data_IF_992109350820
#
_entry.id   IF_992109350820
#
_cell.length_a   1.000
_cell.length_b   1.000
_cell.length_c   1.000
_cell.angle_alpha   90.00
_cell.angle_beta   90.00
_cell.angle_gamma   90.00
#
_symmetry.space_group_name_H-M   'P 1'
#
loop_
_entity.id
_entity.type
_entity.pdbx_description
1 polymer ?
#
# COMPACT_ATOMS: atom_id res chain seq x y z
N UNK A 1 -11.76 -14.70 -17.97
CA UNK A 1 -13.01 -14.50 -17.22
C UNK A 1 -14.57 -14.89 -17.54
N UNK A 2 -15.06 -15.79 -16.68
CA UNK A 2 -16.30 -16.18 -17.41
C UNK A 2 -17.27 -15.70 -16.72
N UNK A 3 -18.24 -14.73 -17.24
CA UNK A 3 -19.05 -13.36 -16.66
C UNK A 3 -19.86 -14.33 -14.98
N UNK A 4 -20.29 -15.20 -15.05
CA UNK A 4 -20.67 -16.24 -13.69
C UNK A 4 -19.06 -16.15 -12.86
N UNK A 5 -18.11 -16.39 -12.76
CA UNK A 5 -16.89 -16.19 -11.91
C UNK A 5 -16.49 -14.31 -11.80
N UNK A 6 -16.93 -13.70 -13.03
CA UNK A 6 -16.86 -12.21 -12.32
C UNK A 6 -17.87 -11.47 -11.54
N UNK A 7 -19.00 -11.98 -11.52
CA UNK A 7 -20.29 -11.45 -10.69
C UNK A 7 -19.87 -12.14 -9.43
N UNK A 8 -19.49 -13.45 -9.10
CA UNK A 8 -18.98 -13.90 -7.69
C UNK A 8 -18.09 -13.30 -6.76
N UNK A 9 -16.97 -12.19 -7.78
CA UNK A 9 -15.90 -11.80 -7.19
C UNK A 9 -16.74 -10.43 -6.40
N UNK A 10 -17.10 -9.22 -7.42
CA UNK A 10 -17.98 -8.07 -7.03
C UNK A 10 -18.75 -8.54 -6.07
N UNK A 11 -19.60 -9.75 -5.81
CA UNK A 11 -20.41 -9.69 -4.78
C UNK A 11 -19.50 -10.06 -3.73
N UNK A 12 -18.02 -10.80 -3.76
CA UNK A 12 -18.10 -10.93 -2.36
C UNK A 12 -17.03 -9.62 -1.78
N UNK A 13 -16.48 -8.97 -2.82
CA UNK A 13 -15.82 -7.72 -2.65
C UNK A 13 -16.86 -6.36 -2.05
N UNK A 14 -18.59 -6.66 -2.33
CA UNK A 14 -19.63 -5.85 -1.74
C UNK A 14 -19.22 -6.41 -1.03
N UNK A 15 -19.69 -7.83 -0.17
CA UNK A 15 -19.86 -8.52 1.19
C UNK A 15 -19.08 -7.62 1.99
N UNK A 16 -17.80 -8.03 1.78
CA UNK A 16 -16.53 -7.39 2.69
C UNK A 16 -16.62 -6.58 2.65
N UNK A 17 -16.55 -5.02 1.84
CA UNK A 17 -16.69 -3.56 1.99
C UNK A 17 -17.99 -3.41 2.67
N UNK A 18 -19.37 -3.91 2.60
CA UNK A 18 -20.73 -3.88 3.56
C UNK A 18 -20.07 -4.39 5.15
N UNK A 19 -19.73 -5.37 5.64
CA UNK A 19 -18.78 -6.04 6.67
C UNK A 19 -18.18 -4.53 7.23
N UNK A 20 -16.92 -4.20 6.66
CA UNK A 20 -15.94 -3.06 7.08
C UNK A 20 -16.73 -1.84 7.49
N UNK A 21 -17.76 -1.20 6.43
CA UNK A 21 -18.50 -0.09 6.65
C UNK A 21 -19.47 -0.62 8.75
N UNK A 22 -20.01 -1.50 8.26
CA UNK A 22 -21.16 -1.93 9.77
C UNK A 22 -19.62 -2.06 10.83
N UNK A 23 -18.86 -2.47 10.49
CA UNK A 23 -17.42 -2.30 11.55
C UNK A 23 -17.49 -1.07 12.15
N UNK A 24 -16.90 0.11 10.61
CA UNK A 24 -16.83 1.66 11.11
C UNK A 24 -17.93 2.14 12.14
N UNK A 25 -19.29 1.57 11.45
CA UNK A 25 -20.21 2.62 12.21
C UNK A 25 -20.60 2.00 12.85
N UNK A 26 -20.32 0.74 13.87
CA UNK A 26 -20.00 0.53 15.47
C UNK A 26 -18.77 1.09 15.89
N UNK A 27 -17.55 0.80 15.27
CA UNK A 27 -16.47 1.75 16.06
C UNK A 27 -17.09 3.77 16.15
N UNK A 28 -17.64 3.65 15.44
CA UNK A 28 -18.04 5.37 15.41
C UNK A 28 -19.04 6.00 16.07
N UNK A 29 -20.25 4.74 16.38
CA UNK A 29 -21.41 4.96 17.88
C UNK A 29 -20.47 4.54 19.51
N UNK A 30 -19.86 3.64 19.04
CA UNK A 30 -18.58 3.23 20.18
C UNK A 30 -18.04 5.13 20.72
N UNK A 31 -17.45 5.06 19.99
CA UNK A 31 -16.84 6.32 20.18
C UNK A 31 -17.26 7.92 20.12
N UNK A 32 -18.63 7.75 20.30
CA UNK A 32 -19.52 8.85 19.93
C UNK A 32 -19.27 9.78 20.68
N UNK A 33 -19.06 9.63 21.68
CA UNK A 33 -18.46 10.84 23.34
C UNK A 33 -16.77 11.29 22.93
N UNK A 34 -16.35 10.73 21.96
CA UNK A 34 -15.18 11.52 21.96
C UNK A 34 -14.87 12.62 21.12
N UNK A 35 -13.57 13.59 20.89
CA UNK A 35 -13.94 14.53 20.13
C UNK A 35 -13.76 14.17 18.64
N UNK A 36 -14.41 15.11 17.99
CA UNK A 36 -14.72 14.31 16.17
C UNK A 36 -12.66 14.32 16.01
N UNK A 37 -11.89 15.45 16.27
CA UNK A 37 -10.57 15.07 15.85
C UNK A 37 -9.85 14.10 16.29
N UNK A 38 -9.88 13.03 17.18
CA UNK A 38 -9.85 11.58 17.77
C UNK A 38 -10.66 10.43 17.09
N UNK A 39 -11.89 11.05 17.08
CA UNK A 39 -12.97 9.47 16.63
C UNK A 39 -12.68 9.03 15.37
N UNK A 40 -12.44 9.91 14.46
CA UNK A 40 -12.05 9.40 13.00
C UNK A 40 -10.88 8.05 13.04
N UNK A 41 -9.66 9.15 13.80
CA UNK A 41 -8.18 8.35 13.92
C UNK A 41 -8.76 6.49 15.15
N UNK A 42 -9.51 6.60 15.99
CA UNK A 42 -10.03 5.40 16.60
C UNK A 42 -10.76 4.86 15.76
N UNK A 43 -11.54 5.14 14.71
CA UNK A 43 -12.64 4.27 13.83
C UNK A 43 -11.64 3.79 12.92
N UNK A 44 -10.92 4.03 12.78
CA UNK A 44 -9.87 3.54 11.75
C UNK A 44 -9.18 2.90 12.14
N UNK A 45 -8.05 3.02 13.61
CA UNK A 45 -7.68 2.10 14.24
C UNK A 45 -8.77 0.76 14.41
N UNK A 46 -9.76 1.17 14.58
CA UNK A 46 -10.75 -0.23 14.89
C UNK A 46 -10.99 -1.13 14.00
N UNK A 47 -11.54 -0.30 12.67
CA UNK A 47 -11.47 -1.01 11.66
C UNK A 47 -10.51 -2.15 11.06
N UNK A 48 -8.88 -1.39 11.29
CA UNK A 48 -7.92 -1.42 11.19
C UNK A 48 -7.72 -3.18 12.27
N UNK A 49 -7.89 -3.00 13.00
CA UNK A 49 -7.63 -4.68 13.70
C UNK A 49 -8.92 -5.40 13.99
N UNK A 50 -9.85 -5.17 13.28
CA UNK A 50 -11.09 -6.10 12.75
C UNK A 50 -10.37 -6.56 11.29
N UNK A 51 -9.35 -5.54 10.65
CA UNK A 51 -9.24 -6.51 9.22
C UNK A 51 -7.60 -7.20 9.45
N UNK A 52 -6.89 -6.37 10.40
CA UNK A 52 -5.57 -7.45 10.41
C UNK A 52 -5.23 -8.68 11.21
N UNK A 53 -6.35 -8.64 12.36
CA UNK A 53 -6.30 -10.12 12.70
C UNK A 53 -6.53 -11.58 11.83
N UNK A 54 -8.11 -11.16 11.49
CA UNK A 54 -8.66 -12.16 10.83
C UNK A 54 -7.76 -12.46 9.21
N UNK A 55 -7.00 -11.05 8.93
CA UNK A 55 -6.12 -11.37 7.60
C UNK A 55 -4.90 -12.22 8.06
N UNK A 56 -4.09 -11.71 8.86
CA UNK A 56 -3.16 -12.34 9.40
C UNK A 56 -3.09 -14.23 9.78
N UNK A 57 -4.40 -14.51 10.06
CA UNK A 57 -4.51 -15.05 10.32
C UNK A 57 -5.21 -16.29 9.00
N UNK A 58 -5.76 -15.88 8.21
CA UNK A 58 -5.97 -16.11 6.68
C UNK A 58 -5.23 -16.19 6.11
N UNK A 59 -3.76 -15.69 6.24
CA UNK A 59 -3.16 -15.71 5.09
C UNK A 59 -1.76 -16.70 5.04
N UNK A 60 -1.90 -16.75 6.83
CA UNK A 60 -1.28 -17.80 7.43
C UNK A 60 -1.73 -19.56 7.02
N UNK A 61 -2.74 -19.41 7.13
CA UNK A 61 -3.53 -20.85 6.75
C UNK A 61 -3.14 -20.88 5.12
N UNK A 62 -3.78 -20.00 4.22
CA UNK A 62 -3.62 -19.95 2.66
C UNK A 62 -2.01 -20.29 2.04
N UNK A 63 -1.03 -19.71 2.67
CA UNK A 63 0.52 -20.14 2.56
C UNK A 63 0.65 -21.55 3.32
N UNK A 64 0.08 -22.58 4.58
CA UNK A 64 0.95 -23.25 5.27
C UNK A 64 0.16 -24.09 5.16
N UNK A 65 -1.52 -24.42 4.99
CA UNK A 65 -2.38 -25.21 5.29
C UNK A 65 -3.21 -25.69 4.68
N UNK A 66 -3.54 -24.90 3.84
CA UNK A 66 -4.83 -25.32 2.47
C UNK A 66 -3.81 -25.46 1.05
N UNK A 67 -4.04 -26.65 1.21
CA UNK A 67 -2.75 -27.22 -0.37
C UNK A 67 -4.31 -27.26 -1.13
N UNK A 68 -3.86 -26.55 -2.58
CA UNK A 68 -4.94 -26.33 -3.77
C UNK A 68 -5.07 -28.29 -4.07
N UNK A 69 -6.42 -28.38 -3.97
CA UNK A 69 -6.56 -29.73 -4.16
C UNK A 69 -6.29 -30.19 -6.11
N UNK A 70 -6.21 -29.03 -6.76
CA UNK A 70 -5.36 -28.93 -8.24
C UNK A 70 -4.13 -28.71 -8.40
N UNK A 71 -3.20 -28.31 -7.31
CA UNK A 71 -1.72 -28.21 -7.33
C UNK A 71 -1.11 -28.43 -5.93
N UNK A 72 -0.82 -30.14 -6.10
CA UNK A 72 -0.37 -30.48 -4.72
C UNK A 72 0.99 -30.12 -4.28
N UNK A 73 1.50 -29.61 -4.82
CA UNK A 73 2.25 -28.26 -4.41
C UNK A 73 2.39 -26.96 -4.21
N UNK A 74 3.12 -26.53 -2.53
CA UNK A 74 2.65 -25.35 -2.19
C UNK A 74 3.47 -24.26 -3.21
N UNK A 75 2.86 -23.03 -3.36
CA UNK A 75 3.24 -22.34 -4.00
C UNK A 75 4.22 -21.83 -3.72
N UNK A 76 5.45 -21.89 -3.71
CA UNK A 76 7.03 -21.55 -2.90
C UNK A 76 7.64 -20.27 -3.94
N UNK A 77 7.07 -20.20 -5.12
CA UNK A 77 7.46 -19.35 -6.10
C UNK A 77 6.84 -17.93 -6.14
N UNK A 78 7.74 -16.98 -6.28
CA UNK A 78 7.21 -15.47 -6.27
C UNK A 78 6.11 -14.99 -7.33
N UNK A 79 6.19 -15.72 -8.40
CA UNK A 79 5.45 -15.49 -10.07
C UNK A 79 4.21 -16.72 -9.77
N UNK A 80 3.96 -18.05 -8.77
CA UNK A 80 2.91 -18.67 -8.52
C UNK A 80 1.49 -18.03 -8.81
N UNK A 81 0.73 -19.42 -9.51
CA UNK A 81 -0.43 -18.89 -9.21
C UNK A 81 -1.28 -18.74 -8.43
N UNK A 82 -2.41 -18.14 -8.07
CA UNK A 82 -2.85 -17.85 -6.88
C UNK A 82 -4.29 -18.90 -6.57
N UNK A 83 -3.75 -19.53 -5.32
CA UNK A 83 -4.83 -20.76 -4.90
C UNK A 83 -6.39 -19.60 -4.52
N UNK A 84 -7.34 -20.45 -4.98
CA UNK A 84 -8.66 -19.51 -4.69
C UNK A 84 -8.68 -19.34 -3.33
N UNK A 85 -8.22 -19.47 -2.03
CA UNK A 85 -8.07 -19.25 -1.04
C UNK A 85 -7.51 -18.13 -0.88
N UNK A 86 -6.19 -18.03 -0.84
CA UNK A 86 -5.29 -16.92 -1.10
C UNK A 86 -6.13 -15.36 -1.85
N UNK A 87 -6.81 -15.65 -2.70
CA UNK A 87 -7.51 -14.97 -3.63
C UNK A 87 -8.44 -13.88 -2.61
N UNK A 88 -9.08 -15.29 -2.18
CA UNK A 88 -10.29 -14.60 -0.46
C UNK A 88 -9.61 -13.81 -0.16
N UNK A 89 -8.22 -14.11 0.68
CA UNK A 89 -7.31 -13.11 1.54
C UNK A 89 -7.37 -11.96 0.57
N UNK A 90 -7.17 -11.73 -0.49
CA UNK A 90 -6.48 -10.56 -1.65
C UNK A 90 -7.82 -9.79 -1.82
N UNK A 91 -9.29 -10.38 -2.08
CA UNK A 91 -10.30 -9.91 -1.68
C UNK A 91 -10.26 -9.20 -0.40
N UNK A 92 -10.53 -9.73 0.47
CA UNK A 92 -10.72 -9.35 1.63
C UNK A 92 -9.90 -8.44 2.03
N UNK A 93 -9.09 -8.37 1.39
CA UNK A 93 -7.67 -7.08 2.29
C UNK A 93 -8.40 -6.08 1.42
N UNK A 94 -8.06 -6.21 0.32
CA UNK A 94 -8.48 -5.07 -1.00
C UNK A 94 -9.88 -4.07 -0.56
N UNK A 95 -11.23 -4.59 0.00
CA UNK A 95 -12.18 -4.09 0.48
C UNK A 95 -11.36 -2.63 1.42
N UNK A 96 -10.46 -3.57 2.35
CA UNK A 96 -10.08 -3.23 3.77
C UNK A 96 -9.19 -1.98 3.04
N UNK A 97 -8.60 -1.93 2.17
CA UNK A 97 -7.52 -0.90 1.50
C UNK A 97 -8.35 0.22 1.21
N UNK A 98 -9.89 -0.10 0.41
CA UNK A 98 -10.48 0.72 -0.13
C UNK A 98 -11.05 1.72 0.51
N UNK A 99 -11.78 0.93 1.53
CA UNK A 99 -12.96 1.83 3.20
C UNK A 99 -11.12 2.28 3.91
N UNK A 100 -10.31 2.46 4.29
CA UNK A 100 -9.83 2.97 4.70
C UNK A 100 -8.60 3.95 4.22
N UNK A 101 -8.62 4.14 2.57
CA UNK A 101 -8.19 5.17 2.00
C UNK A 101 -9.42 5.58 1.68
N UNK A 102 -10.89 5.63 1.50
CA UNK A 102 -11.64 6.23 1.46
C UNK A 102 -11.69 7.71 2.84
N UNK A 103 -11.83 6.73 4.13
CA UNK A 103 -11.61 7.09 5.12
C UNK A 103 -10.19 8.28 4.92
N UNK A 104 -9.44 8.46 4.82
CA UNK A 104 -8.59 9.01 4.98
C UNK A 104 -8.60 10.07 4.32
N UNK A 105 -8.90 10.07 2.51
CA UNK A 105 -9.22 10.89 1.67
C UNK A 105 -10.30 12.37 2.10
N UNK A 106 -11.53 11.76 3.05
CA UNK A 106 -12.62 12.13 3.36
C UNK A 106 -12.05 13.15 5.20
N UNK A 107 -11.23 12.40 5.72
CA UNK A 107 -11.56 12.65 7.19
C UNK A 107 -9.83 12.92 7.26
N UNK A 108 -8.85 12.80 6.88
CA UNK A 108 -7.21 12.83 6.97
C UNK A 108 -6.68 13.51 5.52
N UNK A 109 -7.36 14.67 4.61
CA UNK A 109 -6.49 14.72 3.58
C UNK A 109 -5.02 15.13 3.46
N UNK A 110 -4.28 15.53 4.89
CA UNK A 110 -3.02 15.81 5.03
C UNK A 110 -2.12 14.72 5.06
N UNK A 111 -2.80 13.17 5.50
CA UNK A 111 -1.76 12.31 5.67
C UNK A 111 -1.04 11.59 4.40
N UNK A 112 -0.54 12.58 3.64
CA UNK A 112 -0.20 12.53 2.81
C UNK A 112 0.66 11.01 2.29
N UNK A 113 1.57 10.44 3.11
CA UNK A 113 2.48 9.14 3.83
C UNK A 113 1.33 8.08 3.96
N UNK A 114 0.77 8.45 4.45
CA UNK A 114 -0.27 7.20 4.73
C UNK A 114 -1.47 6.87 3.54
N UNK A 115 -1.98 7.69 3.38
CA UNK A 115 -2.98 7.96 2.02
C UNK A 115 -1.76 7.47 0.42
N UNK A 116 -0.85 7.50 0.49
CA UNK A 116 0.13 7.13 -0.91
C UNK A 116 0.38 5.53 -0.60
N UNK A 117 0.63 5.09 0.72
CA UNK A 117 1.29 3.46 0.91
C UNK A 117 0.11 3.22 0.99
N UNK A 118 -1.22 3.42 1.28
CA UNK A 118 -2.47 2.66 0.87
C UNK A 118 -2.83 2.59 -0.43
N UNK A 119 -2.97 3.68 -1.69
CA UNK A 119 -2.72 4.04 -2.83
C UNK A 119 -2.12 2.40 -3.53
N UNK A 120 -0.34 2.55 -2.96
CA UNK A 120 0.58 1.69 -3.52
C UNK A 120 0.10 0.26 -3.16
N UNK A 121 -0.17 0.02 -1.17
CA UNK A 121 -0.73 -1.56 -1.63
C UNK A 121 -2.30 -1.94 -2.16
N UNK A 122 -2.70 -0.77 -2.10
CA UNK A 122 -4.40 -1.12 -3.29
C UNK A 122 -3.63 -1.23 -4.46
N UNK A 123 -2.95 -1.12 -5.34
CA UNK A 123 -2.65 -1.29 -6.60
C UNK A 123 -2.02 -2.36 -6.75
N UNK A 124 -0.89 -2.90 -5.69
CA UNK A 124 -0.13 -4.13 -5.76
C UNK A 124 -1.31 -5.20 -5.75
N UNK A 125 -2.41 -5.26 -4.48
CA UNK A 125 -3.71 -6.32 -4.56
C UNK A 125 -4.31 -6.18 -5.35
N UNK A 126 -4.70 -4.96 -6.21
CA UNK A 126 -5.07 -5.03 -7.38
C UNK A 126 -4.28 -6.13 -8.67
N UNK A 127 -3.31 -5.64 -8.69
CA UNK A 127 -2.33 -6.24 -9.94
C UNK A 127 -2.63 -7.89 -9.96
N UNK A 128 -2.25 -8.08 -8.37
CA UNK A 128 -1.98 -9.23 -7.94
C UNK A 128 -3.08 -10.51 -7.94
N UNK A 129 -4.13 -9.44 -7.89
CA UNK A 129 -5.77 -10.35 -7.97
C UNK A 129 -6.10 -10.11 -9.32
N UNK A 130 -6.26 -9.44 -9.72
CA UNK A 130 -7.42 -9.15 -10.74
C UNK A 130 -6.89 -8.95 -12.32
N UNK A 131 -5.57 -8.27 -12.32
CA UNK A 131 -4.67 -8.58 -13.90
C UNK A 131 -4.17 -9.54 -13.76
N UNK A 132 -3.07 -10.13 -12.81
CA UNK A 132 -1.91 -11.03 -13.07
C UNK A 132 -2.60 -12.61 -12.51
N UNK A 133 -3.39 -12.57 -11.28
CA UNK A 133 -3.55 -13.76 -10.40
C UNK A 133 -2.30 -14.54 -10.40
N UNK A 134 -1.52 -14.07 -9.99
CA UNK A 134 -0.30 -14.70 -9.91
C UNK A 134 0.50 -14.10 -8.04
N UNK A 135 1.19 -14.37 -8.00
CA UNK A 135 2.33 -13.75 -6.71
C UNK A 135 1.57 -13.34 -5.76
N UNK A 136 0.36 -14.02 -5.39
CA UNK A 136 0.06 -13.95 -3.77
C UNK A 136 0.40 -13.89 -3.13
N UNK A 137 0.86 -15.98 -3.01
CA UNK A 137 2.16 -15.83 -1.53
C UNK A 137 3.52 -14.33 -1.02
N UNK A 138 4.15 -13.94 -1.99
CA UNK A 138 4.76 -12.84 -1.49
C UNK A 138 4.03 -12.03 -1.12
N UNK A 139 2.96 -11.39 -1.62
CA UNK A 139 2.32 -10.27 -0.80
C UNK A 139 1.56 -11.13 0.35
N UNK A 140 1.35 -12.43 0.70
CA UNK A 140 0.36 -12.90 1.92
C UNK A 140 2.15 -12.45 2.65
N UNK A 141 3.11 -13.01 2.66
CA UNK A 141 4.17 -12.91 3.39
C UNK A 141 4.23 -11.76 3.75
N UNK A 142 3.96 -10.13 3.05
CA UNK A 142 4.76 -8.97 3.82
C UNK A 142 3.03 -8.57 4.46
N UNK A 143 1.85 -9.24 4.25
CA UNK A 143 0.54 -8.78 4.69
C UNK A 143 1.15 -9.73 6.23
N UNK A 144 1.38 -10.32 6.67
CA UNK A 144 1.58 -11.00 7.77
C UNK A 144 2.46 -10.37 8.48
N UNK A 145 3.81 -9.85 7.97
CA UNK A 145 4.73 -9.44 8.38
C UNK A 145 3.86 -8.11 8.61
N UNK A 146 3.16 -7.34 8.13
CA UNK A 146 2.55 -6.34 8.39
C UNK A 146 1.29 -6.10 9.80
N UNK A 147 0.59 -7.05 9.10
CA UNK A 147 -0.47 -7.24 9.84
C UNK A 147 -0.57 -7.95 11.31
N UNK A 148 0.88 -8.30 11.61
CA UNK A 148 0.68 -9.01 13.09
C UNK A 148 1.29 -8.03 13.55
N UNK A 149 2.03 -7.01 13.50
CA UNK A 149 2.43 -5.71 14.41
C UNK A 149 0.68 -4.80 14.13
N UNK A 150 0.00 -4.85 13.75
CA UNK A 150 -1.23 -4.17 13.63
C UNK A 150 -2.36 -4.14 14.92
N UNK A 151 -2.04 -5.30 16.08
CA UNK A 151 -2.99 -5.30 17.26
C UNK A 151 -2.45 -4.35 17.74
N UNK A 152 -0.82 -4.25 18.40
CA UNK A 152 0.29 -4.11 19.38
C UNK A 152 0.11 -2.20 18.89
N UNK A 153 -0.02 -1.96 17.12
CA UNK A 153 -0.06 -0.86 17.28
C UNK A 153 -1.03 0.06 16.63
N UNK A 154 -2.22 -0.45 17.00
CA UNK A 154 -3.42 0.00 16.69
C UNK A 154 -4.03 0.20 18.51
N UNK A 155 -3.25 -0.60 19.00
CA UNK A 155 -4.29 -0.34 20.72
C UNK A 155 -3.12 0.58 21.17
N UNK A 156 -2.18 1.07 21.22
CA UNK A 156 -0.98 2.08 20.96
C UNK A 156 -1.16 2.70 20.89
N UNK A 157 -1.94 3.28 19.32
CA UNK A 157 -2.80 4.83 18.51
C UNK A 157 -4.02 5.01 19.34
N UNK A 158 -4.41 4.25 19.62
CA UNK A 158 -5.49 4.24 20.97
C UNK A 158 -5.26 4.94 22.19
N UNK A 159 -4.81 4.03 22.63
CA UNK A 159 -3.86 4.87 24.21
C UNK A 159 -2.60 6.12 23.87
N UNK A 160 -2.27 6.30 22.66
CA UNK A 160 -1.80 7.79 22.31
C UNK A 160 -2.89 8.40 22.31
N UNK A 161 -3.57 8.59 21.23
CA UNK A 161 -5.03 9.54 21.22
C UNK A 161 -5.47 10.09 22.37
N UNK A 162 -5.33 9.34 23.58
CA UNK A 162 -6.03 9.63 25.27
C UNK A 162 -5.00 10.19 26.12
N UNK A 163 -3.92 9.64 25.68
CA UNK A 163 -2.72 9.73 26.99
C UNK A 163 -3.08 10.96 27.77
N UNK A 164 -3.16 12.23 27.52
CA UNK A 164 -3.31 13.15 28.04
C UNK A 164 -4.15 14.09 28.97
N UNK A 165 -5.59 12.95 28.25
CA UNK A 165 -7.47 12.62 29.25
C UNK A 165 -7.12 11.85 30.15
N UNK A 166 -6.75 10.52 29.76
CA UNK A 166 -7.03 9.08 30.58
C UNK A 166 -5.63 8.77 31.25
N UNK A 167 -5.35 8.79 32.68
CA UNK A 167 -4.41 8.29 33.09
C UNK A 167 -3.74 6.63 32.82
N UNK A 168 -5.53 5.96 32.36
CA UNK A 168 -4.82 4.89 32.14
C UNK A 168 -4.39 4.36 30.81
N UNK A 169 -5.00 5.21 29.70
CA UNK A 169 -4.50 5.36 28.52
C UNK A 169 -3.11 5.83 28.11
N UNK A 170 -2.21 7.04 29.00
CA UNK A 170 -1.08 7.19 29.14
C UNK A 170 -0.13 6.22 29.89
N UNK A 171 -0.86 5.32 30.88
CA UNK A 171 0.32 3.87 31.87
C UNK A 171 0.35 2.75 30.17
N UNK A 172 -1.35 2.18 29.42
CA UNK A 172 -0.77 1.67 28.53
C UNK A 172 0.15 2.22 27.13
N UNK A 173 0.00 3.36 26.96
CA UNK A 173 0.55 3.97 25.99
C UNK A 173 2.14 3.83 26.60
N UNK A 174 2.77 3.92 27.34
CA UNK A 174 4.27 3.88 27.94
C UNK A 174 4.33 2.42 28.10
N UNK A 175 3.94 1.56 28.29
CA UNK A 175 3.89 0.09 28.58
C UNK A 175 3.77 -1.02 27.29
N UNK A 176 3.47 -0.31 26.09
CA UNK A 176 3.12 -1.02 25.08
C UNK A 176 4.29 -0.14 24.03
N UNK A 177 4.52 1.13 24.21
CA UNK A 177 5.99 1.96 23.62
C UNK A 177 7.33 1.14 23.13
N UNK A 178 7.75 0.51 24.27
CA UNK A 178 9.20 -0.44 23.70
C UNK A 178 8.71 -0.98 22.79
N UNK A 179 7.59 -2.25 23.27
CA UNK A 179 7.27 -3.17 22.63
C UNK A 179 7.44 -2.96 21.36
N UNK A 180 6.29 -2.03 20.81
CA UNK A 180 5.70 -1.35 19.61
C UNK A 180 7.08 -1.06 19.04
N UNK A 181 8.12 -0.04 19.36
CA UNK A 181 8.78 0.11 18.66
C UNK A 181 9.78 -0.78 18.16
N UNK A 182 10.36 -1.76 19.12
CA UNK A 182 11.16 -3.06 18.73
C UNK A 182 10.80 -3.55 17.67
N UNK A 183 9.18 -3.97 17.84
CA UNK A 183 8.82 -5.25 16.83
C UNK A 183 8.07 -4.12 15.81
N UNK A 184 7.85 -3.24 15.89
CA UNK A 184 7.58 -2.14 14.51
C UNK A 184 8.51 -2.21 14.06
N UNK A 185 10.14 -1.63 14.23
CA UNK A 185 11.66 -1.76 13.02
C UNK A 185 11.78 -2.71 12.90
N UNK A 186 11.20 -4.03 13.64
CA UNK A 186 12.26 -5.40 13.07
C UNK A 186 11.20 -5.85 12.05
N UNK A 187 9.86 -5.96 12.30
CA UNK A 187 8.60 -6.37 11.23
C UNK A 187 8.64 -5.43 9.92
N UNK A 188 8.24 -4.02 10.64
CA UNK A 188 8.24 -3.15 9.09
C UNK A 188 9.33 -2.44 8.59
N UNK A 189 10.36 -2.35 9.55
CA UNK A 189 12.01 -1.79 9.50
C UNK A 189 12.85 -2.25 8.43
N UNK A 190 12.44 -4.03 8.99
CA UNK A 190 13.99 -4.41 8.53
C UNK A 190 13.47 -5.17 7.62
N UNK A 191 12.59 -6.43 8.23
CA UNK A 191 12.30 -7.64 7.40
C UNK A 191 11.71 -7.38 5.91
N UNK A 192 10.20 -6.57 6.68
CA UNK A 192 9.73 -6.20 5.18
C UNK A 192 10.53 -5.69 3.78
N UNK A 193 10.65 -4.64 4.47
CA UNK A 193 11.42 -4.16 2.98
C UNK A 193 12.59 -5.09 2.10
N UNK A 194 13.49 -6.06 3.32
CA UNK A 194 14.71 -6.62 2.66
C UNK A 194 14.03 -7.63 2.39
N UNK A 195 13.08 -8.24 2.38
CA UNK A 195 11.80 -9.27 1.53
C UNK A 195 11.38 -8.92 0.45
N UNK A 196 10.56 -7.31 0.14
CA UNK A 196 10.54 -6.26 -1.10
C UNK A 196 11.80 -6.61 -2.13
N UNK A 197 12.97 -5.96 -1.58
CA UNK A 197 14.55 -6.17 -1.99
C UNK A 197 14.73 -7.57 -2.54
N UNK A 198 14.50 -8.35 -2.12
CA UNK A 198 14.37 -9.96 -2.70
C UNK A 198 13.33 -10.55 -3.70
N UNK A 199 12.24 -9.80 -3.38
CA UNK A 199 11.46 -10.02 -4.15
C UNK A 199 11.85 -8.92 -5.67
N UNK A 200 11.86 -7.93 -5.66
CA UNK A 200 12.36 -7.25 -6.62
C UNK A 200 13.86 -7.36 -7.33
N UNK A 201 14.44 -8.22 -7.31
CA UNK A 201 15.68 -8.90 -7.46
C UNK A 201 15.22 -9.88 -7.77
N UNK A 202 14.23 -10.90 -7.68
CA UNK A 202 14.19 -12.14 -8.24
C UNK A 202 12.74 -11.73 -9.71
N UNK A 203 11.88 -10.80 -9.36
CA UNK A 203 11.32 -10.36 -10.41
C UNK A 203 12.61 -9.67 -11.73
N UNK A 204 13.44 -9.24 -11.46
CA UNK A 204 14.33 -8.70 -12.01
C UNK A 204 15.39 -9.52 -12.73
N UNK A 205 15.93 -10.87 -11.90
CA UNK A 205 16.25 -11.83 -12.67
C UNK A 205 15.54 -12.71 -13.62
N UNK A 206 14.38 -12.26 -14.06
CA UNK A 206 13.48 -13.16 -14.52
C UNK A 206 13.12 -14.40 -14.33
N UNK A 207 12.87 -14.35 -12.89
CA UNK A 207 12.37 -15.50 -12.03
C UNK A 207 10.61 -15.43 -12.48
N UNK A 208 9.90 -14.51 -13.23
CA UNK A 208 8.83 -14.32 -13.75
C UNK A 208 8.56 -14.13 -14.84
N UNK A 209 9.45 -14.86 -15.87
CA UNK A 209 9.18 -14.54 -17.30
C UNK A 209 8.38 -15.26 -18.06
N UNK A 210 7.59 -14.90 -18.57
CA UNK A 210 6.64 -15.75 -19.45
C UNK A 210 5.03 -15.17 -18.38
N UNK A 211 5.08 -15.06 -16.76
CA UNK A 211 4.01 -14.69 -16.08
C UNK A 211 3.23 -13.51 -15.40
N UNK A 212 4.53 -12.71 -15.38
CA UNK A 212 3.81 -10.86 -14.98
C UNK A 212 4.87 -10.04 -16.31
N UNK A 213 4.51 -9.58 -16.59
CA UNK A 213 4.98 -8.37 -17.35
C UNK A 213 6.27 -7.89 -16.93
N UNK A 214 7.47 -8.21 -17.71
CA UNK A 214 9.04 -7.06 -17.69
C UNK A 214 8.60 -5.89 -17.43
N UNK A 215 8.70 -5.32 -16.66
CA UNK A 215 9.50 -3.56 -17.05
C UNK A 215 10.81 -3.54 -17.56
N UNK A 216 10.27 -3.77 -18.88
CA UNK A 216 11.21 -3.45 -19.53
C UNK A 216 11.41 -2.24 -19.83
N UNK A 217 12.98 -1.79 -18.85
CA UNK A 217 13.65 -0.31 -18.50
C UNK A 217 13.86 0.21 -20.26
N UNK A 218 14.41 -0.39 -21.09
CA UNK A 218 15.09 -0.55 -22.06
C UNK A 218 14.41 0.28 -22.85
N UNK A 219 13.23 0.84 -22.90
CA UNK A 219 12.54 1.63 -23.69
C UNK A 219 13.05 3.01 -23.54
N UNK A 220 12.63 3.41 -22.40
CA UNK A 220 13.09 4.45 -21.72
C UNK A 220 14.58 5.64 -22.20
N UNK A 221 15.33 4.33 -22.16
CA UNK A 221 16.72 4.74 -22.41
C UNK A 221 17.18 4.81 -23.78
N UNK A 222 16.36 3.71 -24.77
CA UNK A 222 16.29 4.46 -26.03
C UNK A 222 15.97 5.95 -26.16
N UNK A 223 14.67 5.97 -25.69
CA UNK A 223 13.91 7.51 -26.24
C UNK A 223 14.72 8.45 -25.84
N UNK A 224 15.19 8.25 -24.53
CA UNK A 224 16.07 9.32 -24.17
C UNK A 224 17.07 9.74 -24.83
N UNK A 225 18.20 8.55 -24.88
CA UNK A 225 18.75 8.67 -26.39
C UNK A 225 18.78 9.12 -27.57
N UNK A 226 17.77 8.85 -28.24
CA UNK A 226 17.27 9.36 -29.65
C UNK A 226 16.65 10.69 -29.20
N UNK A 227 16.13 10.87 -28.40
CA UNK A 227 16.29 12.31 -27.94
C UNK A 227 17.13 13.48 -27.90
N UNK A 228 17.77 13.21 -27.23
CA UNK A 228 19.39 13.70 -26.43
C UNK A 228 20.27 14.05 -27.94
N UNK A 229 20.37 12.61 -28.75
CA UNK A 229 20.82 12.87 -30.19
C UNK A 229 20.04 13.78 -31.53
N UNK A 230 18.89 13.88 -31.25
CA UNK A 230 18.50 14.81 -31.84
C UNK A 230 18.51 16.37 -31.70
N UNK A 231 18.44 16.89 -30.54
CA UNK A 231 18.83 18.04 -29.90
C UNK A 231 20.39 18.86 -30.18
N UNK A 232 21.27 17.14 -30.71
CA UNK A 232 22.70 17.62 -30.07
C UNK A 232 22.89 17.84 -32.02
N UNK A 233 22.11 17.91 -33.15
CA UNK A 233 21.95 17.80 -34.41
C UNK A 233 22.01 19.94 -34.76
N UNK A 234 23.35 20.06 -35.37
CA UNK A 234 23.29 22.12 -35.46
C UNK A 234 22.16 21.98 -36.46
N UNK A 235 21.26 23.40 -36.07
CA UNK A 235 20.50 23.54 -37.12
C UNK A 235 21.53 24.09 -37.98
N UNK A 236 21.12 24.06 -39.63
CA UNK A 236 21.38 24.69 -40.63
C UNK A 236 22.04 26.09 -40.71
N UNK A 237 22.50 26.94 -41.05
CA UNK A 237 22.30 28.20 -40.80
C UNK A 237 20.98 29.08 -41.74
N UNK A 238 20.82 29.25 -40.89
CA UNK A 238 19.60 30.62 -41.14
C UNK A 238 20.09 31.86 -41.72
N UNK A 239 19.91 32.38 -42.76
CA UNK A 239 20.25 33.67 -43.45
C UNK A 239 20.05 34.62 -42.83
N UNK A 240 20.78 35.60 -42.71
CA UNK A 240 20.58 37.16 -42.35
C UNK A 240 19.06 38.03 -42.57
N UNK A 241 18.42 38.06 -41.43
CA UNK A 241 18.10 39.64 -41.61
C UNK A 241 18.20 40.48 -40.48
N UNK A 242 18.94 42.04 -40.76
CA UNK A 242 18.68 42.74 -39.57
C UNK A 242 17.65 43.10 -39.43
N UNK A 243 17.46 43.64 -37.69
CA UNK A 243 17.45 45.09 -37.16
C UNK A 243 17.70 45.05 -35.44
N UNK A 244 18.47 45.74 -35.60
CA UNK A 244 19.15 46.58 -34.01
C UNK A 244 17.97 46.12 -32.32
N UNK A 245 19.04 47.20 -31.44
CA UNK A 245 18.71 46.73 -30.13
C UNK A 245 17.87 47.55 -29.11
N UNK A 246 17.04 46.96 -28.44
CA UNK A 246 16.32 48.28 -27.21
C UNK A 246 16.92 46.87 -25.95
N UNK A 247 17.53 47.32 -24.67
CA UNK A 247 17.41 47.39 -22.58
C UNK A 247 16.22 46.67 -22.65
N UNK A 248 16.58 45.63 -21.98
CA UNK A 248 16.15 45.78 -20.35
C UNK A 248 16.51 44.81 -19.32
N UNK A 249 17.27 44.66 -18.82
CA UNK A 249 17.46 44.21 -17.29
C UNK A 249 16.09 43.24 -16.31
N UNK A 250 16.77 42.48 -16.40
CA UNK A 250 16.14 42.05 -14.91
C UNK A 250 16.75 40.72 -14.25
N UNK A 251 17.84 40.90 -13.58
CA UNK A 251 18.21 39.95 -12.05
C UNK A 251 17.11 39.88 -11.75
N UNK A 252 16.42 38.74 -11.58
CA UNK A 252 16.09 37.93 -9.71
C UNK A 252 16.74 36.81 -9.36
N UNK A 253 17.18 36.93 -8.36
CA UNK A 253 17.27 35.34 -7.32
C UNK A 253 17.14 35.57 -6.43
N UNK A 254 17.19 34.20 -6.03
CA UNK A 254 16.51 33.90 -3.75
C UNK A 254 15.27 33.77 -3.63
N UNK A 255 14.02 33.27 -3.48
CA UNK A 255 14.70 32.57 -2.16
C UNK A 255 14.06 31.02 -1.93
N UNK A 256 14.32 30.05 -1.29
CA UNK A 256 14.13 29.00 -0.16
C UNK A 256 13.29 29.95 1.07
N UNK A 257 12.29 29.41 2.00
CA UNK A 257 11.96 29.22 3.15
C UNK A 257 10.71 28.46 3.27
N UNK A 258 9.95 27.33 3.32
CA UNK A 258 10.38 26.85 5.02
C UNK A 258 8.81 26.85 5.34
N UNK A 259 8.67 26.21 6.41
CA UNK A 259 6.99 26.41 7.09
C UNK A 259 5.85 25.36 6.67
N UNK A 260 5.66 24.07 6.96
CA UNK A 260 5.64 23.64 8.94
C UNK A 260 4.40 22.34 8.41
#
# INVERSE_FOLDING_TARGET
MDLNQSEDIYSRIWLYASTEYVIYALAHKMFRNWDPKYRYDACSCFLSLFHGTPSSVSALFAMFIIKDPQNSEIPFGFGSQNSPFQNLVLEFSTSYFIMDLLHYFVFKPHDVLFIAHHLATLFVLLTCRFLVNHGAFAILVILVLAEITSPVQNVWSLARLRKNDVPMAAKLYNFLSPGFYVLYTVARGVLAPAYVVNLGCAYASGAADGVIPEIDAAPYHQELSDTLASESQPQPPSGNSSSSPSDCSNQQQIAFVHEV
#
